data_IF_185100589328
#
_entry.id   IF_185100589328
#
_cell.length_a   1.000
_cell.length_b   1.000
_cell.length_c   1.000
_cell.angle_alpha   90.00
_cell.angle_beta   90.00
_cell.angle_gamma   90.00
#
_symmetry.space_group_name_H-M   'P 1'
#
loop_
_entity.id
_entity.type
_entity.pdbx_description
1 polymer ?
#
# COMPACT_ATOMS: atom_id res chain seq x y z
N UNK A 1 16.78 -45.39 4.44
CA UNK A 1 17.50 -44.59 3.62
C UNK A 1 17.81 -43.06 3.97
N UNK A 2 16.70 -42.48 3.60
CA UNK A 2 17.00 -41.13 3.94
C UNK A 2 16.81 -40.25 4.82
N UNK A 3 16.54 -40.97 6.01
CA UNK A 3 16.43 -41.16 7.33
C UNK A 3 18.49 -40.88 7.80
N UNK A 4 19.10 -41.90 7.68
CA UNK A 4 20.06 -42.05 8.11
C UNK A 4 20.79 -40.69 7.44
N UNK A 5 20.60 -40.72 5.80
CA UNK A 5 21.47 -39.82 5.13
C UNK A 5 21.22 -37.84 5.79
N UNK A 6 20.07 -37.84 6.41
CA UNK A 6 19.38 -36.69 6.65
C UNK A 6 20.19 -35.75 8.17
N UNK A 7 20.30 -37.21 8.98
CA UNK A 7 20.87 -37.53 10.32
C UNK A 7 22.51 -36.75 10.25
N UNK A 8 23.09 -37.80 9.00
CA UNK A 8 24.58 -37.47 8.54
C UNK A 8 24.13 -36.03 8.47
N UNK A 9 24.02 -35.28 7.62
CA UNK A 9 23.35 -33.90 7.33
C UNK A 9 23.77 -33.08 8.45
N UNK A 10 23.12 -33.19 9.59
CA UNK A 10 23.33 -33.01 10.50
C UNK A 10 24.34 -32.66 11.27
N UNK A 11 25.15 -33.79 11.50
CA UNK A 11 26.80 -33.93 12.13
C UNK A 11 27.52 -33.46 11.42
N UNK A 12 27.50 -33.75 10.25
CA UNK A 12 28.36 -32.82 9.17
C UNK A 12 27.85 -30.71 9.32
N UNK A 13 26.73 -30.59 8.84
CA UNK A 13 26.79 -29.16 10.12
C UNK A 13 27.17 -28.95 11.41
N UNK A 14 27.12 -29.77 12.21
CA UNK A 14 27.81 -29.24 13.61
C UNK A 14 29.65 -29.62 13.32
N UNK A 15 29.98 -30.15 12.59
CA UNK A 15 31.53 -30.32 12.79
C UNK A 15 31.98 -29.42 12.45
N UNK A 16 31.05 -28.64 11.61
CA UNK A 16 31.71 -26.99 10.44
C UNK A 16 31.04 -25.92 10.88
N UNK A 17 31.13 -25.45 12.11
CA UNK A 17 29.65 -24.65 12.47
C UNK A 17 29.70 -23.27 11.69
N UNK A 18 30.83 -22.79 11.87
CA UNK A 18 31.61 -21.28 11.09
C UNK A 18 30.90 -21.21 9.69
N UNK A 19 31.70 -22.22 9.12
CA UNK A 19 31.26 -22.71 7.73
C UNK A 19 29.91 -22.60 7.30
N UNK A 20 29.15 -23.59 8.07
CA UNK A 20 27.88 -24.07 7.49
C UNK A 20 27.28 -22.44 7.88
N UNK A 21 27.15 -21.61 8.62
CA UNK A 21 27.11 -21.05 9.59
C UNK A 21 26.84 -19.31 8.48
N UNK A 22 28.23 -19.33 7.80
CA UNK A 22 28.02 -18.27 7.13
C UNK A 22 27.70 -18.70 5.14
N UNK A 23 27.34 -19.87 4.61
CA UNK A 23 26.42 -20.76 3.59
C UNK A 23 25.55 -20.26 4.08
N UNK A 24 24.39 -20.70 5.19
CA UNK A 24 23.11 -20.62 5.55
C UNK A 24 22.69 -19.04 5.77
N UNK A 25 23.58 -18.34 6.01
CA UNK A 25 23.37 -16.89 5.88
C UNK A 25 23.02 -16.08 5.05
N UNK A 26 23.77 -16.19 3.59
CA UNK A 26 23.58 -15.71 2.40
C UNK A 26 21.70 -16.54 1.68
N UNK A 27 21.79 -17.46 2.19
CA UNK A 27 20.38 -18.04 1.67
C UNK A 27 19.15 -17.03 2.56
N UNK A 28 19.66 -16.86 4.20
CA UNK A 28 18.75 -16.70 4.87
C UNK A 28 18.29 -15.37 4.95
N UNK A 29 19.62 -14.78 4.32
CA UNK A 29 19.07 -12.98 4.11
C UNK A 29 18.61 -12.91 2.82
N UNK A 30 18.98 -13.63 1.63
CA UNK A 30 18.02 -14.00 0.21
C UNK A 30 16.42 -14.31 0.61
N UNK A 31 16.22 -15.46 1.37
CA UNK A 31 14.72 -15.45 0.99
C UNK A 31 14.15 -14.41 2.29
N UNK A 32 15.02 -14.33 3.47
CA UNK A 32 14.00 -12.71 4.52
C UNK A 32 14.08 -12.06 3.44
N UNK A 33 14.60 -11.39 2.69
CA UNK A 33 14.42 -10.36 2.31
C UNK A 33 13.60 -10.46 1.29
N UNK A 34 13.45 -11.04 0.25
CA UNK A 34 12.25 -11.78 -0.41
C UNK A 34 11.15 -11.11 0.12
N UNK A 35 10.87 -12.30 0.61
CA UNK A 35 9.58 -12.62 1.69
C UNK A 35 8.76 -11.56 2.32
N UNK A 36 10.24 -10.84 3.13
CA UNK A 36 10.10 -9.36 4.00
C UNK A 36 8.73 -8.31 2.98
N UNK A 37 9.90 -7.97 2.00
CA UNK A 37 9.55 -7.25 0.50
C UNK A 37 8.59 -7.29 0.06
N UNK A 38 7.96 -8.79 -0.50
CA UNK A 38 6.69 -9.14 -1.04
C UNK A 38 5.21 -8.88 0.03
N UNK A 39 5.81 -9.13 1.46
CA UNK A 39 4.86 -8.66 2.53
C UNK A 39 4.52 -7.53 2.40
N UNK A 40 5.11 -6.50 2.35
CA UNK A 40 5.41 -5.16 2.96
C UNK A 40 5.04 -4.61 1.30
N UNK A 41 5.35 -5.15 0.50
CA UNK A 41 4.77 -4.54 -0.96
C UNK A 41 3.20 -4.89 -1.01
N UNK A 42 2.86 -5.97 -0.60
CA UNK A 42 1.34 -6.61 -0.72
C UNK A 42 0.89 -5.68 0.45
N UNK A 43 1.23 -5.55 1.61
CA UNK A 43 0.65 -4.90 2.82
C UNK A 43 0.63 -3.45 2.86
N UNK A 44 1.31 -2.42 1.87
CA UNK A 44 1.30 -1.43 1.60
C UNK A 44 0.37 -1.07 0.08
N UNK A 45 0.39 -1.64 -0.67
CA UNK A 45 -0.85 -1.86 -1.76
C UNK A 45 -1.81 -2.01 -1.11
N UNK A 46 -2.55 -2.80 0.10
CA UNK A 46 -3.54 -3.17 0.35
C UNK A 46 -3.80 -1.73 1.19
N UNK A 47 -2.73 -0.90 2.18
CA UNK A 47 -3.23 0.16 3.04
C UNK A 47 -3.74 1.18 2.12
N UNK A 48 -2.79 1.59 0.09
CA UNK A 48 -3.18 2.22 -0.28
C UNK A 48 -4.34 2.27 -1.06
N UNK A 49 -4.93 1.07 -0.96
CA UNK A 49 -6.73 0.67 -2.02
C UNK A 49 -7.23 0.82 -0.65
N UNK A 50 -7.25 0.70 0.85
CA UNK A 50 -8.44 0.88 1.91
C UNK A 50 -7.95 2.36 1.70
N UNK A 51 -7.28 3.07 2.10
CA UNK A 51 -6.92 4.68 2.10
C UNK A 51 -7.90 4.98 0.60
N UNK A 52 -8.29 5.00 -0.90
CA UNK A 52 -8.58 5.57 -1.44
C UNK A 52 -9.70 5.18 -1.45
N UNK A 53 -9.95 3.65 -1.03
CA UNK A 53 -11.63 2.89 -1.20
C UNK A 53 -12.42 4.48 0.04
N UNK A 54 -11.61 4.31 0.65
CA UNK A 54 -12.51 5.44 1.98
C UNK A 54 -12.08 6.77 1.36
N UNK A 55 -11.53 7.22 0.17
CA UNK A 55 -12.62 8.93 -0.09
C UNK A 55 -13.42 8.65 -0.96
N UNK A 56 -14.10 7.04 -1.49
CA UNK A 56 -14.93 6.97 -2.31
C UNK A 56 -14.47 6.64 -3.39
N UNK A 57 -15.12 5.20 -3.56
CA UNK A 57 -15.07 4.38 -5.01
C UNK A 57 -15.37 4.96 -6.21
N UNK A 58 -14.56 5.12 -7.29
CA UNK A 58 -14.78 5.99 -8.79
C UNK A 58 -15.88 7.17 -8.34
N UNK A 59 -14.69 8.40 -7.69
CA UNK A 59 -14.64 9.24 -7.84
C UNK A 59 -13.44 10.09 -8.92
N UNK A 60 -14.38 10.98 -9.30
CA UNK A 60 -13.56 11.60 -10.30
C UNK A 60 -13.29 13.32 -8.98
N UNK A 61 -12.45 13.91 -8.86
CA UNK A 61 -12.34 15.18 -8.69
C UNK A 61 -11.69 16.24 -9.24
N UNK A 62 -12.64 17.02 -9.93
CA UNK A 62 -12.23 18.22 -10.52
C UNK A 62 -12.03 19.68 -10.22
N UNK A 63 -10.73 20.00 -10.17
CA UNK A 63 -10.28 21.25 -9.43
C UNK A 63 -9.81 22.55 -10.47
N UNK A 64 -9.84 23.84 -10.10
CA UNK A 64 -9.20 24.94 -11.00
C UNK A 64 -7.94 25.23 -11.13
N UNK A 65 -6.89 25.22 -12.33
CA UNK A 65 -5.92 25.28 -12.40
C UNK A 65 -5.57 24.60 -13.70
N UNK A 66 -4.22 24.73 -14.45
CA UNK A 66 -3.65 23.93 -15.51
C UNK A 66 -2.97 22.80 -14.34
N UNK A 67 -2.95 22.00 -15.64
CA UNK A 67 -1.97 20.38 -15.14
C UNK A 67 -0.71 21.28 -15.20
N UNK A 68 -0.46 20.84 -13.96
CA UNK A 68 1.51 20.97 -13.36
C UNK A 68 2.15 19.70 -14.59
N UNK A 69 2.60 19.59 -15.44
CA UNK A 69 4.00 18.87 -15.93
C UNK A 69 4.53 18.09 -14.77
N UNK A 70 5.74 17.82 -15.05
CA UNK A 70 6.70 17.81 -14.49
C UNK A 70 7.72 18.16 -14.49
N UNK A 71 7.60 19.58 -12.94
CA UNK A 71 8.38 20.83 -12.97
C UNK A 71 7.59 22.03 -12.91
N UNK A 72 6.26 21.81 -13.37
CA UNK A 72 5.49 23.44 -12.81
C UNK A 72 4.85 23.36 -11.64
N UNK A 73 5.76 24.47 -10.85
CA UNK A 73 4.85 24.73 -9.72
C UNK A 73 3.33 24.61 -9.66
N UNK A 74 2.47 23.51 -9.11
CA UNK A 74 0.84 23.63 -9.13
C UNK A 74 0.37 24.99 -8.14
N UNK A 75 0.53 26.58 -9.01
CA UNK A 75 -0.13 27.53 -8.29
C UNK A 75 -0.92 27.23 -9.12
N UNK A 76 -2.43 27.22 -7.95
CA UNK A 76 -3.84 27.48 -8.45
C UNK A 76 -3.29 29.43 -8.30
N UNK A 77 -3.18 29.93 -9.73
CA UNK A 77 -2.90 31.23 -10.14
C UNK A 77 -4.14 31.86 -9.26
N UNK A 78 -4.38 33.25 -9.04
CA UNK A 78 -5.01 33.57 -8.71
C UNK A 78 -6.14 34.74 -10.10
N UNK A 79 -5.80 33.93 -11.39
CA UNK A 79 -6.43 34.14 -12.35
C UNK A 79 -7.39 33.22 -13.10
N UNK A 80 -7.43 32.35 -12.18
CA UNK A 80 -7.69 30.80 -12.91
C UNK A 80 -9.48 30.71 -12.52
N UNK A 81 -10.52 31.00 -13.27
CA UNK A 81 -11.80 30.71 -12.55
C UNK A 81 -12.45 30.03 -11.95
N UNK A 82 -12.75 30.21 -10.77
CA UNK A 82 -13.29 29.05 -10.19
C UNK A 82 -14.49 28.31 -10.91
N UNK A 83 -14.98 27.17 -9.85
CA UNK A 83 -16.43 26.66 -10.52
C UNK A 83 -17.56 27.47 -9.86
N UNK A 84 -18.36 27.31 -10.46
CA UNK A 84 -19.93 27.45 -9.64
C UNK A 84 -21.04 26.57 -9.39
N UNK A 85 -22.05 26.96 -8.92
CA UNK A 85 -22.95 25.76 -8.41
C UNK A 85 -24.06 24.84 -9.37
N UNK A 86 -23.69 25.46 -10.98
CA UNK A 86 -24.69 25.62 -11.92
C UNK A 86 -23.66 24.32 -13.08
N UNK A 87 -22.49 25.02 -12.24
CA UNK A 87 -21.26 23.49 -13.31
C UNK A 87 -21.86 21.90 -12.55
N UNK A 88 -21.60 21.96 -11.12
CA UNK A 88 -22.28 20.55 -10.79
C UNK A 88 -23.53 20.29 -11.15
N UNK A 89 -24.59 21.36 -11.17
CA UNK A 89 -26.34 20.70 -11.90
C UNK A 89 -26.14 20.47 -13.45
N UNK A 90 -25.55 21.23 -13.70
CA UNK A 90 -25.08 21.01 -15.74
C UNK A 90 -24.25 19.26 -15.90
N UNK A 91 -23.37 19.20 -14.91
CA UNK A 91 -22.63 17.87 -14.91
C UNK A 91 -23.44 16.62 -15.15
N UNK A 92 -24.50 16.86 -13.79
CA UNK A 92 -25.39 16.08 -13.40
C UNK A 92 -26.99 15.69 -13.76
N UNK A 93 -26.77 16.26 -15.10
CA UNK A 93 -27.82 16.36 -15.86
C UNK A 93 -27.54 16.18 -17.32
N UNK A 94 -26.06 16.63 -17.84
CA UNK A 94 -25.98 16.14 -19.38
C UNK A 94 -24.87 14.93 -18.70
N UNK A 95 -24.31 14.57 -17.76
CA UNK A 95 -23.75 13.19 -18.57
C UNK A 95 -24.47 12.38 -17.88
N UNK A 96 -24.52 10.86 -18.73
CA UNK A 96 -24.81 9.24 -18.56
C UNK A 96 -23.86 9.13 -17.44
N UNK A 97 -24.01 8.07 -16.82
CA UNK A 97 -23.62 6.82 -15.69
C UNK A 97 -22.40 8.00 -14.60
N UNK A 98 -22.99 9.09 -14.17
CA UNK A 98 -22.90 10.02 -12.84
C UNK A 98 -23.88 9.46 -11.44
N UNK A 99 -23.32 8.99 -10.67
CA UNK A 99 -23.83 8.62 -9.71
C UNK A 99 -24.12 9.73 -8.68
N UNK A 100 -23.58 10.75 -8.43
CA UNK A 100 -23.52 12.13 -7.74
C UNK A 100 -22.94 13.12 -8.09
N UNK A 101 -22.54 14.36 -7.62
CA UNK A 101 -21.84 15.44 -7.81
C UNK A 101 -22.59 16.25 -7.19
N UNK A 102 -21.25 16.37 -6.23
CA UNK A 102 -20.99 17.48 -5.28
C UNK A 102 -19.89 18.63 -5.22
N UNK A 103 -20.80 19.84 -5.06
CA UNK A 103 -20.04 21.34 -5.11
C UNK A 103 -19.24 21.26 -4.04
N UNK A 104 -17.74 21.54 -3.95
CA UNK A 104 -16.98 21.61 -2.37
C UNK A 104 -16.37 22.71 -2.32
N UNK A 105 -17.02 23.70 -0.94
CA UNK A 105 -15.72 24.73 -0.92
C UNK A 105 -15.12 24.45 0.29
N UNK A 106 -13.98 24.42 0.19
CA UNK A 106 -13.14 24.30 1.72
C UNK A 106 -12.56 25.63 2.31
N UNK A 107 -12.50 25.98 3.30
CA UNK A 107 -11.13 26.87 4.10
C UNK A 107 -11.08 25.90 5.13
N UNK A 108 -9.58 26.70 5.72
CA UNK A 108 -9.09 26.61 7.33
C UNK A 108 -9.87 27.67 7.98
N UNK A 109 -10.33 26.73 9.65
CA UNK A 109 -11.10 28.28 10.33
C UNK A 109 -10.66 27.52 12.14
N UNK A 110 -10.27 28.54 12.83
CA UNK A 110 -10.67 27.96 14.09
C UNK A 110 -11.92 27.83 14.59
N UNK A 111 -12.76 26.89 15.41
CA UNK A 111 -13.71 26.65 15.63
C UNK A 111 -13.91 26.78 17.41
N UNK A 112 -14.66 26.96 17.83
CA UNK A 112 -14.91 26.91 19.34
C UNK A 112 -16.25 26.80 20.18
N UNK A 113 -15.77 25.94 20.68
CA UNK A 113 -17.51 25.69 21.99
C UNK A 113 -16.74 25.34 23.46
N UNK A 114 -17.88 25.35 24.91
CA UNK A 114 -17.51 24.94 25.52
C UNK A 114 -16.00 25.09 26.32
N UNK A 115 -15.57 26.51 25.85
CA UNK A 115 -14.40 27.63 26.13
C UNK A 115 -13.15 26.77 25.59
N UNK A 116 -13.17 25.64 24.42
CA UNK A 116 -12.45 25.21 23.61
C UNK A 116 -11.93 25.16 22.39
N UNK A 117 -11.01 25.60 22.02
CA UNK A 117 -10.65 25.93 20.56
C UNK A 117 -9.78 24.79 20.14
N UNK A 118 -9.98 24.96 18.38
CA UNK A 118 -9.42 24.15 17.46
C UNK A 118 -9.62 24.68 16.20
N UNK A 119 -8.56 24.33 15.17
CA UNK A 119 -8.32 24.86 13.89
C UNK A 119 -8.59 23.76 13.67
N UNK A 120 -9.34 23.63 12.48
CA UNK A 120 -10.53 22.54 11.38
C UNK A 120 -10.64 23.07 10.41
N UNK A 121 -10.78 22.31 9.12
CA UNK A 121 -11.49 22.18 8.26
C UNK A 121 -12.57 22.49 7.89
N UNK A 122 -13.13 23.67 6.96
CA UNK A 122 -14.53 23.97 7.40
C UNK A 122 -15.08 23.47 5.88
N UNK A 123 -15.99 22.24 5.20
CA UNK A 123 -16.65 22.46 4.25
C UNK A 123 -17.67 22.44 3.92
N UNK A 124 -18.20 23.27 2.85
CA UNK A 124 -19.50 23.75 2.40
C UNK A 124 -19.77 22.52 1.66
N UNK A 125 -20.88 21.95 1.73
CA UNK A 125 -21.29 20.92 0.17
C UNK A 125 -22.89 21.09 0.11
N UNK A 126 -23.28 19.91 -0.28
CA UNK A 126 -24.79 19.52 -0.59
C UNK A 126 -24.79 18.09 0.08
N UNK A 127 -25.59 17.39 0.11
CA UNK A 127 -26.08 16.00 1.04
C UNK A 127 -25.47 15.21 -0.14
N UNK A 128 -24.99 15.67 -1.64
CA UNK A 128 -24.38 14.44 -2.60
C UNK A 128 -23.07 14.25 -1.62
N UNK A 129 -22.39 14.97 -1.19
CA UNK A 129 -21.11 15.03 -0.77
C UNK A 129 -20.75 13.56 0.17
N UNK A 130 -21.84 12.89 1.25
CA UNK A 130 -22.04 12.25 1.71
C UNK A 130 -21.97 10.81 1.05
N UNK A 131 -22.54 10.93 -0.04
CA UNK A 131 -22.46 9.53 -0.96
C UNK A 131 -21.59 9.32 -2.01
N UNK A 132 -20.83 10.56 -2.40
CA UNK A 132 -19.51 10.44 -3.13
C UNK A 132 -18.21 10.47 -2.43
N UNK A 133 -18.44 10.73 -1.07
CA UNK A 133 -17.67 10.66 -0.39
C UNK A 133 -17.33 9.45 0.31
N UNK A 134 -18.56 8.73 0.50
CA UNK A 134 -18.42 7.34 1.33
C UNK A 134 -18.84 7.50 2.76
N UNK A 135 -19.16 8.89 3.43
CA UNK A 135 -19.20 9.29 4.12
C UNK A 135 -20.81 8.75 5.31
N UNK A 136 -19.94 7.90 6.45
CA UNK A 136 -21.95 7.44 7.38
C UNK A 136 -21.78 8.52 8.24
N UNK A 137 -22.60 8.35 8.99
CA UNK A 137 -23.01 9.16 10.11
C UNK A 137 -23.10 7.89 11.17
N UNK A 138 -22.43 8.83 12.51
CA UNK A 138 -22.00 7.89 13.81
C UNK A 138 -23.66 7.95 14.67
N UNK A 139 -23.99 9.27 14.31
CA UNK A 139 -24.77 9.69 15.16
C UNK A 139 -25.94 11.12 14.29
N UNK A 140 -27.10 11.25 15.06
CA UNK A 140 -27.59 12.59 14.50
C UNK A 140 -28.33 11.97 12.71
N UNK A 141 -28.63 13.39 12.45
CA UNK A 141 -29.25 13.45 10.62
C UNK A 141 -28.22 14.06 9.52
N UNK A 142 -28.03 14.19 8.15
CA UNK A 142 -27.89 14.88 7.61
C UNK A 142 -28.82 15.90 7.48
N UNK A 143 -28.23 17.12 6.25
CA UNK A 143 -29.21 18.12 5.82
C UNK A 143 -30.57 18.07 5.09
N UNK A 144 -31.32 18.42 5.80
CA UNK A 144 -32.91 18.77 5.12
C UNK A 144 -32.56 19.76 4.45
N UNK A 145 -33.95 19.64 2.93
CA UNK A 145 -33.89 20.57 1.83
C UNK A 145 -33.65 21.74 1.97
N UNK A 146 -34.26 22.51 3.07
CA UNK A 146 -34.72 23.28 3.30
C UNK A 146 -33.69 24.05 3.93
N UNK A 147 -33.01 23.35 4.74
CA UNK A 147 -31.69 23.36 5.26
C UNK A 147 -30.55 24.21 4.53
N UNK A 148 -30.37 23.19 2.82
CA UNK A 148 -29.56 23.27 2.51
C UNK A 148 -29.91 24.77 2.06
N UNK A 149 -31.18 24.87 1.23
CA UNK A 149 -31.61 26.08 0.45
C UNK A 149 -31.46 27.38 1.02
N UNK A 150 -31.87 27.32 2.50
CA UNK A 150 -31.91 28.54 3.10
C UNK A 150 -30.50 28.91 3.63
N UNK A 151 -28.97 28.04 3.45
CA UNK A 151 -27.91 27.98 4.35
C UNK A 151 -28.30 28.40 5.99
N UNK A 152 -28.94 27.35 5.45
CA UNK A 152 -29.06 27.36 7.33
C UNK A 152 -27.98 27.13 8.24
N UNK A 153 -28.20 27.55 10.03
CA UNK A 153 -26.85 27.41 10.91
C UNK A 153 -26.72 26.25 10.95
N UNK A 154 -26.82 25.14 10.67
CA UNK A 154 -26.63 23.58 11.47
C UNK A 154 -25.39 23.32 10.49
N UNK A 155 -24.46 21.88 11.21
CA UNK A 155 -23.56 21.83 11.40
C UNK A 155 -23.08 20.18 11.63
N UNK A 156 -22.44 19.67 10.73
CA UNK A 156 -22.39 17.64 11.30
C UNK A 156 -20.66 18.08 11.41
N UNK A 157 -19.88 17.15 12.02
CA UNK A 157 -19.05 17.19 12.61
C UNK A 157 -17.97 16.18 12.37
N UNK A 158 -16.91 16.18 12.74
CA UNK A 158 -16.17 14.77 12.03
C UNK A 158 -15.37 14.48 13.89
N UNK A 159 -15.11 13.06 13.91
CA UNK A 159 -14.77 12.40 14.97
C UNK A 159 -13.34 13.36 15.83
N UNK A 160 -12.81 13.53 15.15
CA UNK A 160 -11.37 14.47 15.93
C UNK A 160 -11.83 15.44 16.42
N UNK A 161 -13.02 16.14 15.34
CA UNK A 161 -13.04 17.83 15.89
C UNK A 161 -14.57 17.62 17.69
N UNK A 162 -14.74 16.49 17.34
CA UNK A 162 -15.87 15.73 18.46
C UNK A 162 -14.78 15.65 20.05
N UNK A 163 -13.81 15.03 19.54
CA UNK A 163 -13.04 14.72 20.41
C UNK A 163 -12.37 15.82 21.40
N UNK A 164 -11.61 16.63 20.36
CA UNK A 164 -10.95 18.21 20.25
C UNK A 164 -11.70 18.97 21.43
N UNK A 165 -13.07 19.34 20.79
CA UNK A 165 -14.38 20.19 21.45
C UNK A 165 -15.04 19.78 22.48
N UNK A 166 -15.49 18.54 22.51
CA UNK A 166 -16.95 17.93 23.07
C UNK A 166 -16.49 16.94 24.01
N UNK A 167 -15.13 16.35 24.07
CA UNK A 167 -14.64 15.45 24.83
C UNK A 167 -14.50 15.94 26.25
N UNK A 168 -14.62 15.48 26.98
CA UNK A 168 -14.50 15.76 28.82
C UNK A 168 -15.44 16.64 29.32
N UNK A 169 -17.17 17.23 28.47
CA UNK A 169 -18.04 17.13 29.26
C UNK A 169 -18.73 16.34 29.44
N UNK A 170 -18.74 16.01 30.69
CA UNK A 170 -19.91 14.85 31.30
C UNK A 170 -21.06 14.36 30.46
N UNK A 171 -21.51 13.53 29.67
CA UNK A 171 -22.66 12.95 29.11
C UNK A 171 -22.75 13.95 27.58
N UNK A 172 -22.18 14.81 27.34
CA UNK A 172 -22.23 15.75 25.90
C UNK A 172 -21.68 15.34 24.70
N UNK A 173 -22.37 14.51 24.01
CA UNK A 173 -21.53 13.96 22.41
C UNK A 173 -21.42 14.67 21.64
N UNK A 174 -21.71 16.60 21.65
CA UNK A 174 -21.64 17.11 20.85
C UNK A 174 -23.04 17.49 20.28
N UNK A 175 -23.46 16.31 19.90
CA UNK A 175 -24.80 16.66 18.92
C UNK A 175 -25.94 17.83 19.65
N UNK A 176 -26.32 18.44 18.87
CA UNK A 176 -27.17 19.31 18.99
C UNK A 176 -26.60 20.37 20.22
N UNK A 177 -25.74 20.46 20.38
CA UNK A 177 -24.67 21.71 20.74
C UNK A 177 -24.07 22.88 20.01
N UNK A 178 -24.03 23.81 20.41
CA UNK A 178 -23.40 25.13 19.42
C UNK A 178 -22.01 25.09 19.30
N UNK A 179 -21.56 25.05 17.93
CA UNK A 179 -20.12 25.29 17.78
C UNK A 179 -20.25 26.56 16.55
N UNK A 180 -19.74 27.43 17.57
CA UNK A 180 -19.09 28.67 16.59
C UNK A 180 -18.04 28.47 15.93
N UNK A 181 -17.95 29.17 14.22
CA UNK A 181 -17.37 29.13 13.25
C UNK A 181 -16.95 30.71 12.96
N UNK A 182 -15.75 31.09 12.87
CA UNK A 182 -15.66 32.33 13.14
C UNK A 182 -16.71 33.26 14.02
N UNK A 183 -17.43 33.95 13.02
CA UNK A 183 -18.42 34.83 13.27
C UNK A 183 -19.91 34.50 13.41
N UNK A 184 -20.01 32.84 13.40
CA UNK A 184 -21.20 32.72 13.55
C UNK A 184 -21.48 31.12 13.93
N UNK A 185 -22.53 30.94 14.85
CA UNK A 185 -22.86 29.79 15.56
C UNK A 185 -23.78 28.85 14.87
N UNK A 186 -23.30 27.81 14.53
CA UNK A 186 -23.99 26.58 14.04
C UNK A 186 -24.37 25.19 15.68
N UNK A 187 -25.27 24.85 15.06
CA UNK A 187 -25.98 23.89 15.50
C UNK A 187 -25.61 22.52 15.00
N UNK A 188 -24.92 21.23 15.85
CA UNK A 188 -24.11 20.46 15.53
C UNK A 188 -25.71 19.50 15.42
N UNK A 189 -25.83 18.88 14.69
CA UNK A 189 -26.87 17.74 14.15
C UNK A 189 -26.97 16.79 13.53
N UNK A 190 -25.11 16.28 13.83
CA UNK A 190 -25.02 14.78 13.10
C UNK A 190 -23.34 15.08 13.43
N UNK A 191 -22.91 13.62 13.44
CA UNK A 191 -21.37 13.07 13.74
C UNK A 191 -20.97 12.34 12.83
N UNK A 192 -19.86 12.59 12.15
CA UNK A 192 -19.67 11.15 11.26
C UNK A 192 -19.06 10.34 11.84
N UNK A 193 -18.95 9.29 11.24
CA UNK A 193 -18.36 7.69 11.54
C UNK A 193 -16.60 8.43 11.23
N UNK A 194 -15.82 8.06 12.41
CA UNK A 194 -14.10 7.64 11.88
C UNK A 194 -14.24 7.46 10.56
N UNK A 195 -13.15 7.86 9.95
CA UNK A 195 -12.93 7.44 8.79
C UNK A 195 -10.75 6.99 9.10
N UNK A 196 -10.43 7.82 10.38
CA UNK A 196 -9.49 7.49 10.43
C UNK A 196 -8.61 8.67 9.39
N UNK A 197 -6.60 8.76 9.77
CA UNK A 197 -5.89 9.15 8.73
C UNK A 197 -5.88 8.20 7.48
N UNK A 198 -5.62 9.37 6.42
CA UNK A 198 -5.30 8.77 5.52
C UNK A 198 -4.27 9.47 4.47
N UNK A 199 -3.34 9.18 3.78
CA UNK A 199 -1.96 9.47 2.94
C UNK A 199 -2.50 11.28 3.18
N UNK A 200 -3.55 11.67 2.84
CA UNK A 200 -3.80 13.32 2.34
C UNK A 200 -4.10 14.19 3.90
N UNK A 201 -3.59 13.37 4.85
CA UNK A 201 -4.13 14.02 6.81
C UNK A 201 -5.18 13.50 7.25
N UNK A 202 -5.61 14.20 8.71
CA UNK A 202 -6.60 13.46 9.28
C UNK A 202 -8.21 13.71 8.27
N UNK A 203 -8.69 12.33 7.79
CA UNK A 203 -10.12 12.90 7.44
C UNK A 203 -11.75 13.63 8.20
N UNK A 204 -11.01 12.98 10.07
CA UNK A 204 -11.64 12.81 10.68
C UNK A 204 -11.75 14.57 11.48
N UNK A 205 -10.77 15.36 10.94
CA UNK A 205 -10.74 16.51 10.95
C UNK A 205 -11.85 17.65 10.47
N UNK A 206 -12.86 17.90 10.52
CA UNK A 206 -13.49 18.44 9.50
C UNK A 206 -14.95 18.90 9.98
N UNK A 207 -15.10 19.72 9.81
CA UNK A 207 -17.21 20.46 9.86
C UNK A 207 -17.57 20.63 8.44
N UNK A 208 -18.68 20.00 8.51
CA UNK A 208 -19.69 20.06 6.93
C UNK A 208 -20.87 20.95 7.13
N UNK A 209 -20.36 21.64 6.46
CA UNK A 209 -21.91 22.84 6.49
C UNK A 209 -22.83 22.85 4.94
N UNK A 210 -23.88 23.33 4.68
CA UNK A 210 -24.52 23.23 3.83
C UNK A 210 -23.43 24.40 3.20
N UNK A 211 -23.40 24.38 1.57
CA UNK A 211 -22.33 25.10 0.87
C UNK A 211 -23.29 26.45 0.93
N UNK A 212 -24.31 26.86 0.81
CA UNK A 212 -24.81 28.00 0.82
C UNK A 212 -24.46 29.43 2.26
N UNK A 213 -24.20 28.47 3.32
CA UNK A 213 -23.83 28.90 4.63
C UNK A 213 -22.60 29.25 4.31
N UNK A 214 -21.50 28.21 3.99
CA UNK A 214 -19.89 28.48 3.53
C UNK A 214 -19.80 29.70 3.44
N UNK A 215 -20.56 29.50 1.83
CA UNK A 215 -20.74 30.53 1.49
C UNK A 215 -20.79 32.05 1.81
N UNK A 216 -21.74 32.11 2.48
CA UNK A 216 -22.30 33.56 2.79
C UNK A 216 -22.15 33.53 4.05
N UNK A 217 -21.41 33.14 5.22
CA UNK A 217 -21.56 33.14 6.67
C UNK A 217 -20.05 33.17 6.77
N UNK A 218 -19.00 32.48 5.72
CA UNK A 218 -17.76 31.86 6.27
C UNK A 218 -16.41 32.66 5.27
N UNK A 219 -17.18 32.61 3.97
CA UNK A 219 -16.08 32.83 3.06
C UNK A 219 -16.69 34.30 2.31
N UNK A 220 -17.84 34.79 2.24
CA UNK A 220 -18.24 35.47 1.54
C UNK A 220 -17.76 35.60 -0.04
N UNK A 221 -18.14 34.13 -0.51
CA UNK A 221 -17.79 33.98 -2.06
C UNK A 221 -18.29 32.85 -2.52
N UNK A 222 -19.31 33.00 -3.54
CA UNK A 222 -20.14 31.76 -4.01
C UNK A 222 -19.12 31.23 -5.05
N UNK A 223 -17.57 30.92 -4.91
CA UNK A 223 -16.77 29.88 -5.67
C UNK A 223 -17.10 28.67 -5.04
N UNK A 224 -16.72 27.44 -5.52
CA UNK A 224 -16.75 26.49 -5.53
C UNK A 224 -15.48 26.01 -5.68
N UNK A 225 -14.37 25.35 -4.65
CA UNK A 225 -12.83 24.85 -4.93
C UNK A 225 -12.75 23.87 -6.10
N UNK A 226 -14.12 22.23 -5.33
CA UNK A 226 -13.66 21.14 -5.96
C UNK A 226 -15.31 20.52 -6.42
N UNK A 227 -15.51 20.28 -7.87
CA UNK A 227 -16.79 19.05 -8.08
C UNK A 227 -16.26 17.75 -7.93
N UNK A 228 -16.58 17.46 -7.06
CA UNK A 228 -16.44 15.47 -6.40
C UNK A 228 -17.77 14.87 -7.87
N UNK A 229 -17.33 14.25 -8.30
CA UNK A 229 -18.42 13.56 -9.20
C UNK A 229 -17.95 12.06 -9.25
N UNK A 230 -19.33 11.46 -8.12
CA UNK A 230 -19.34 9.85 -8.69
C UNK A 230 -19.47 9.19 -9.60
N UNK A 231 -19.02 8.49 -10.04
CA UNK A 231 -19.46 7.36 -11.12
C UNK A 231 -20.58 6.55 -10.71
N UNK A 232 -20.99 5.83 -11.63
CA UNK A 232 -21.88 4.47 -11.35
C UNK A 232 -21.44 3.21 -11.61
N UNK A 233 -21.30 2.24 -10.62
CA UNK A 233 -20.50 1.28 -11.27
C UNK A 233 -20.68 0.32 -12.43
N UNK A 234 -19.57 -0.21 -12.37
CA UNK A 234 -19.56 -0.75 -14.00
C UNK A 234 -19.52 0.53 -15.24
N UNK A 235 -19.29 1.67 -15.12
CA UNK A 235 -19.16 3.03 -15.94
C UNK A 235 -17.98 2.86 -16.40
N UNK A 236 -17.46 3.51 -17.58
CA UNK A 236 -16.56 3.22 -18.54
C UNK A 236 -15.82 4.39 -17.75
N UNK A 237 -14.77 5.20 -17.51
CA UNK A 237 -14.03 5.44 -16.51
C UNK A 237 -13.23 6.86 -17.74
N UNK A 238 -12.60 6.63 -18.53
CA UNK A 238 -12.04 7.03 -19.21
C UNK A 238 -13.10 8.22 -20.39
N UNK A 239 -14.54 7.40 -21.17
CA UNK A 239 -15.68 8.05 -21.21
C UNK A 239 -15.79 8.63 -20.70
N UNK A 240 -16.13 8.97 -19.48
CA UNK A 240 -16.86 10.00 -18.53
C UNK A 240 -16.00 11.16 -18.34
N UNK A 241 -14.41 10.92 -18.28
CA UNK A 241 -13.66 11.48 -18.08
C UNK A 241 -13.57 12.57 -19.03
N UNK A 242 -13.46 11.75 -20.72
CA UNK A 242 -13.68 12.80 -21.89
C UNK A 242 -14.90 13.51 -21.80
N UNK A 243 -16.35 13.01 -21.21
CA UNK A 243 -17.44 14.02 -21.42
C UNK A 243 -17.16 14.59 -20.13
N UNK A 244 -16.74 14.71 -19.29
CA UNK A 244 -16.92 15.82 -18.38
C UNK A 244 -15.95 17.17 -19.06
N UNK A 245 -14.61 16.06 -19.67
CA UNK A 245 -13.68 17.55 -19.82
C UNK A 245 -14.57 18.42 -20.93
N UNK A 246 -15.03 17.66 -22.11
CA UNK A 246 -15.92 18.41 -23.38
C UNK A 246 -16.82 19.73 -22.60
N UNK A 247 -17.75 19.23 -21.79
CA UNK A 247 -18.60 19.73 -20.87
C UNK A 247 -17.79 20.89 -20.49
N UNK A 248 -17.04 20.85 -19.72
CA UNK A 248 -16.44 21.72 -18.86
C UNK A 248 -15.77 23.10 -19.70
N UNK A 249 -14.84 22.33 -21.01
CA UNK A 249 -14.17 23.40 -21.96
C UNK A 249 -14.84 24.07 -22.69
N UNK A 250 -16.71 23.51 -22.74
CA UNK A 250 -17.63 24.14 -23.28
C UNK A 250 -18.45 25.24 -22.58
N UNK A 251 -18.33 25.18 -21.03
CA UNK A 251 -18.80 26.00 -20.08
C UNK A 251 -17.83 26.83 -19.64
N UNK A 252 -16.68 26.70 -20.15
CA UNK A 252 -15.88 27.39 -19.89
C UNK A 252 -15.31 28.56 -21.01
N UNK A 253 -15.81 28.36 -22.29
CA UNK A 253 -15.88 28.79 -23.63
C UNK A 253 -14.20 28.56 -23.74
N UNK A 254 -13.42 27.29 -23.61
CA UNK A 254 -12.03 27.49 -24.35
C UNK A 254 -12.04 26.82 -25.65
N UNK A 255 -11.48 27.12 -26.29
CA UNK A 255 -11.44 26.95 -27.68
C UNK A 255 -10.73 25.82 -27.94
N UNK A 256 -10.30 25.20 -29.14
CA UNK A 256 -9.93 23.67 -29.32
C UNK A 256 -8.67 24.09 -29.25
N UNK A 257 -7.87 24.67 -28.89
CA UNK A 257 -6.66 25.14 -28.94
C UNK A 257 -6.13 25.29 -27.51
N UNK A 258 -6.78 25.62 -26.95
CA UNK A 258 -6.52 26.23 -25.22
C UNK A 258 -6.40 25.16 -24.58
N UNK A 259 -5.22 25.22 -23.68
CA UNK A 259 -5.16 24.27 -22.57
C UNK A 259 -6.03 24.71 -21.45
N UNK A 260 -6.33 23.40 -20.74
CA UNK A 260 -7.64 23.15 -19.60
C UNK A 260 -7.44 24.13 -18.74
N UNK A 261 -8.11 24.41 -17.79
CA UNK A 261 -7.75 26.04 -16.91
C UNK A 261 -8.46 24.73 -15.58
N UNK A 262 -8.83 23.40 -15.61
CA UNK A 262 -8.92 22.17 -14.75
C UNK A 262 -8.11 21.16 -15.04
N UNK A 263 -8.44 20.54 -13.57
CA UNK A 263 -7.89 19.01 -13.73
C UNK A 263 -8.72 17.80 -13.14
N UNK A 264 -8.92 16.95 -13.83
CA UNK A 264 -9.81 15.69 -13.38
C UNK A 264 -8.48 15.19 -12.78
N UNK A 265 -8.72 14.74 -11.45
CA UNK A 265 -7.77 13.53 -10.84
C UNK A 265 -8.83 12.26 -10.31
N UNK A 266 -8.62 11.38 -10.90
CA UNK A 266 -9.18 10.11 -11.18
C UNK A 266 -8.79 9.54 -9.98
N UNK A 267 -9.25 9.03 -8.76
CA UNK A 267 -8.95 8.20 -7.49
C UNK A 267 -8.34 6.91 -8.03
N UNK A 268 -9.21 6.19 -8.97
CA UNK A 268 -8.81 4.96 -9.13
C UNK A 268 -7.64 4.90 -10.10
N UNK A 269 -7.39 6.02 -11.13
CA UNK A 269 -6.13 5.95 -12.13
C UNK A 269 -4.78 6.50 -10.59
N UNK A 270 -5.40 6.91 -9.64
CA UNK A 270 -4.12 7.41 -8.73
C UNK A 270 -3.65 5.97 -7.83
N UNK A 271 -5.03 5.31 -7.44
CA UNK A 271 -4.69 3.79 -7.02
C UNK A 271 -3.80 2.76 -7.73
N UNK A 272 -4.23 2.77 -9.15
CA UNK A 272 -3.08 2.17 -9.90
C UNK A 272 -1.85 2.51 -9.97
N UNK A 273 -1.72 3.81 -10.51
CA UNK A 273 -0.25 3.97 -10.59
C UNK A 273 0.23 4.02 -9.22
N UNK A 274 0.41 4.18 -8.06
CA UNK A 274 1.02 3.49 -7.06
C UNK A 274 1.38 2.36 -6.94
N UNK A 275 -0.25 1.35 -6.92
CA UNK A 275 -0.13 -0.21 -6.91
C UNK A 275 1.02 -0.22 -7.94
N UNK A 276 0.96 0.51 -9.19
CA UNK A 276 2.21 -0.50 -10.59
C UNK A 276 3.59 0.34 -9.70
N UNK A 277 3.71 1.77 -9.36
CA UNK A 277 4.83 1.76 -8.68
C UNK A 277 5.76 0.96 -8.02
N UNK A 278 4.84 0.46 -6.97
CA UNK A 278 5.09 -0.28 -5.30
C UNK A 278 5.29 -1.33 -6.17
N UNK A 279 4.76 -1.88 -7.71
CA UNK A 279 4.87 -3.51 -8.43
C UNK A 279 6.55 -3.22 -8.68
N UNK A 280 6.56 -2.30 -9.11
CA UNK A 280 8.12 -2.19 -10.10
C UNK A 280 9.17 -1.97 -8.83
N UNK A 281 9.25 -1.29 -7.69
CA UNK A 281 10.12 -1.51 -6.76
C UNK A 281 9.85 -2.78 -6.34
N UNK A 282 9.23 -3.24 -5.92
CA UNK A 282 9.05 -4.77 -5.19
C UNK A 282 9.82 -5.83 -5.98
N UNK A 283 9.90 -5.36 -7.60
CA UNK A 283 10.00 -6.24 -8.46
C UNK A 283 11.62 -6.15 -8.75
N UNK A 284 12.20 -5.22 -8.12
CA UNK A 284 13.65 -4.34 -8.84
C UNK A 284 14.66 -5.33 -7.17
N UNK A 285 13.87 -4.79 -6.38
CA UNK A 285 14.10 -5.57 -4.61
C UNK A 285 14.45 -6.85 -4.83
N UNK A 286 13.46 -7.51 -5.60
CA UNK A 286 13.22 -9.02 -5.59
C UNK A 286 14.48 -9.18 -6.85
N UNK A 287 14.77 -8.57 -7.74
CA UNK A 287 15.88 -8.89 -8.64
C UNK A 287 17.35 -9.06 -8.23
N UNK A 288 17.02 -8.15 -6.85
CA UNK A 288 18.69 -7.91 -6.03
C UNK A 288 18.87 -8.87 -4.85
N UNK A 289 17.20 -9.73 -3.87
CA UNK A 289 17.47 -10.74 -3.62
C UNK A 289 17.40 -12.04 -4.31
N UNK A 290 17.51 -12.01 -5.28
CA UNK A 290 18.10 -13.28 -6.10
C UNK A 290 19.21 -13.42 -6.70
N UNK A 291 19.67 -12.19 -6.96
CA UNK A 291 21.58 -12.11 -6.56
C UNK A 291 22.31 -12.78 -5.46
N UNK A 292 21.86 -12.06 -4.35
CA UNK A 292 21.90 -12.43 -3.12
C UNK A 292 21.48 -14.47 -2.65
N UNK A 293 20.49 -14.54 -3.42
CA UNK A 293 20.40 -16.33 -3.35
C UNK A 293 21.54 -16.75 -4.23
N UNK A 294 21.94 -16.22 -5.11
CA UNK A 294 22.86 -17.20 -6.25
C UNK A 294 24.36 -16.62 -5.39
N UNK A 295 24.85 -15.71 -4.85
CA UNK A 295 25.67 -15.37 -4.09
C UNK A 295 25.98 -16.42 -2.66
N UNK A 296 24.47 -16.94 -2.20
CA UNK A 296 24.41 -17.95 -1.24
C UNK A 296 24.66 -19.15 -1.79
N UNK A 297 24.07 -19.64 -3.23
CA UNK A 297 24.15 -21.03 -3.61
C UNK A 297 26.02 -21.26 -4.02
N UNK A 298 26.42 -20.38 -4.78
CA UNK A 298 28.20 -20.53 -4.66
C UNK A 298 28.62 -20.91 -3.44
N UNK A 299 28.27 -19.97 -2.43
CA UNK A 299 28.59 -20.26 -1.25
C UNK A 299 28.85 -22.00 -0.77
N UNK A 300 27.56 -22.27 -1.17
CA UNK A 300 27.30 -23.53 -0.79
C UNK A 300 27.70 -24.51 -1.73
N UNK A 301 28.20 -24.34 -3.19
CA UNK A 301 28.89 -24.77 -3.86
C UNK A 301 30.88 -24.91 -3.26
N UNK A 302 31.21 -23.54 -2.79
CA UNK A 302 32.29 -24.04 -2.18
C UNK A 302 33.06 -24.28 -1.26
N UNK A 303 31.43 -24.76 -0.25
CA UNK A 303 31.38 -25.15 1.07
C UNK A 303 31.74 -26.83 0.37
N UNK A 304 31.12 -27.14 -0.12
CA UNK A 304 30.78 -28.44 -0.80
C UNK A 304 31.86 -29.01 -1.72
N UNK A 305 32.59 -28.71 -2.72
CA UNK A 305 33.58 -28.66 -3.07
C UNK A 305 35.01 -28.77 -1.96
N UNK A 306 34.97 -27.75 -0.44
CA UNK A 306 35.83 -28.30 0.14
C UNK A 306 35.16 -29.31 1.32
N UNK A 307 34.13 -29.83 1.42
CA UNK A 307 33.96 -31.40 2.24
C UNK A 307 34.24 -32.30 1.38
N UNK A 308 33.86 -32.19 -0.33
CA UNK A 308 34.40 -33.55 -0.43
C UNK A 308 36.03 -33.33 -0.88
N UNK A 309 36.64 -32.97 -0.82
CA UNK A 309 38.00 -32.42 -0.82
C UNK A 309 38.46 -33.52 0.20
N UNK A 310 38.20 -32.45 1.64
CA UNK A 310 38.20 -33.19 3.48
C UNK A 310 38.03 -34.80 3.41
N UNK A 311 37.16 -35.06 2.59
CA UNK A 311 36.48 -36.31 2.92
C UNK A 311 37.00 -37.89 1.93
N UNK A 312 38.01 -37.17 0.77
CA UNK A 312 38.60 -37.58 -0.54
C UNK A 312 39.02 -39.19 0.12
N UNK A 313 39.70 -39.25 0.95
CA UNK A 313 39.68 -40.94 1.09
C UNK A 313 38.69 -41.64 1.95
N UNK A 314 37.84 -40.94 2.47
CA UNK A 314 36.17 -41.96 3.15
C UNK A 314 35.27 -42.11 1.52
N UNK A 315 35.46 -41.32 0.77
CA UNK A 315 34.98 -41.35 -0.40
C UNK A 315 35.29 -42.78 -1.92
N UNK A 316 36.37 -42.61 -1.67
CA UNK A 316 37.74 -43.67 -2.47
C UNK A 316 37.43 -44.91 -1.99
N UNK A 317 37.78 -44.68 -0.40
CA UNK A 317 36.85 -46.30 0.23
C UNK A 317 35.73 -46.89 -0.19
N UNK A 318 34.83 -45.99 -0.30
CA UNK A 318 33.07 -46.26 -0.11
C UNK A 318 32.90 -47.04 -1.61
N UNK A 319 33.50 -46.36 -2.71
CA UNK A 319 33.78 -46.96 -4.26
C UNK A 319 34.64 -47.46 -4.20
N UNK A 320 35.61 -48.36 -3.72
CA UNK A 320 36.66 -48.98 -3.78
C UNK A 320 35.89 -50.28 -2.97
N UNK A 321 34.79 -50.33 -2.67
CA UNK A 321 34.19 -51.39 -1.61
C UNK A 321 32.92 -51.72 -2.85
N UNK A 322 32.48 -50.69 -3.50
CA UNK A 322 31.51 -50.98 -4.59
C UNK A 322 30.53 -50.16 -4.68
N UNK A 323 30.53 -49.49 -3.79
CA UNK A 323 29.27 -48.41 -3.80
C UNK A 323 29.31 -47.44 -5.33
N UNK A 324 27.97 -47.56 -5.85
CA UNK A 324 27.55 -46.71 -7.23
C UNK A 324 27.56 -45.40 -7.16
N UNK A 325 28.14 -45.26 -8.23
CA UNK A 325 28.28 -43.42 -8.27
C UNK A 325 27.25 -42.54 -8.24
N UNK A 326 26.23 -43.16 -8.79
CA UNK A 326 24.76 -42.02 -7.76
C UNK A 326 24.18 -42.30 -6.70
N UNK A 327 25.03 -42.97 -6.36
CA UNK A 327 24.61 -43.27 -4.18
C UNK A 327 25.49 -42.17 -3.67
N UNK A 328 26.85 -41.95 -4.22
CA UNK A 328 27.62 -40.31 -4.07
C UNK A 328 27.01 -39.99 -4.15
N UNK A 329 26.60 -39.11 -5.79
CA UNK A 329 25.77 -38.05 -5.99
C UNK A 329 24.65 -37.98 -5.55
N UNK A 330 23.91 -38.94 -5.11
CA UNK A 330 22.56 -38.63 -4.40
C UNK A 330 23.23 -37.58 -2.48
N UNK A 331 23.55 -38.60 -2.04
CA UNK A 331 24.38 -37.98 -0.62
C UNK A 331 24.60 -36.83 -0.66
N UNK A 332 25.76 -36.38 -1.50
CA UNK A 332 26.19 -34.72 -1.56
C UNK A 332 24.80 -33.74 -1.71
N UNK A 333 23.75 -34.45 -2.41
CA UNK A 333 23.50 -33.58 -3.32
C UNK A 333 21.87 -33.43 -1.89
N UNK A 334 21.92 -34.65 -1.71
CA UNK A 334 20.67 -34.25 -0.35
C UNK A 334 21.01 -33.58 1.17
N UNK A 335 22.72 -33.74 0.48
CA UNK A 335 23.02 -33.00 1.99
C UNK A 335 23.45 -31.09 1.38
N UNK A 336 23.44 -30.78 0.43
CA UNK A 336 23.19 -29.28 0.11
C UNK A 336 22.02 -28.94 -0.34
N UNK A 337 20.62 -29.72 -0.38
CA UNK A 337 19.35 -29.67 -0.33
C UNK A 337 18.96 -29.44 0.81
N UNK A 338 19.69 -30.30 2.02
CA UNK A 338 18.99 -29.83 3.27
C UNK A 338 19.78 -28.80 3.65
N UNK A 339 21.07 -28.52 3.64
CA UNK A 339 21.87 -26.95 4.11
C UNK A 339 20.48 -26.06 3.79
N UNK A 340 20.63 -25.99 2.58
CA UNK A 340 19.82 -25.07 1.45
C UNK A 340 18.21 -24.63 1.92
N UNK A 341 17.62 -25.75 2.33
CA UNK A 341 16.41 -26.15 2.85
C UNK A 341 16.08 -25.31 4.62
N UNK A 342 17.37 -25.77 5.24
CA UNK A 342 17.26 -24.97 6.81
C UNK A 342 17.62 -24.05 6.54
N UNK A 343 18.53 -23.30 5.27
CA UNK A 343 18.34 -21.76 4.87
C UNK A 343 17.13 -21.18 4.86
N UNK A 344 16.05 -22.17 4.21
CA UNK A 344 15.23 -21.30 3.29
C UNK A 344 14.32 -20.94 5.06
N UNK A 345 13.77 -22.25 5.72
CA UNK A 345 13.03 -22.51 6.59
C UNK A 345 13.45 -20.90 7.77
N UNK A 346 14.72 -20.72 8.38
CA UNK A 346 15.40 -19.97 9.12
C UNK A 346 14.77 -18.52 8.19
N UNK A 347 15.11 -18.51 6.95
CA UNK A 347 15.09 -17.22 6.61
C UNK A 347 13.26 -17.12 6.42
N UNK A 348 12.52 -17.71 6.38
CA UNK A 348 10.99 -17.91 6.50
C UNK A 348 10.28 -16.98 7.91
N UNK A 349 11.52 -17.82 9.13
CA UNK A 349 11.08 -17.53 10.49
C UNK A 349 11.75 -15.99 10.36
N UNK A 350 12.62 -15.86 10.49
CA UNK A 350 12.91 -14.18 10.63
C UNK A 350 12.29 -13.36 9.52
N UNK A 351 11.68 -13.57 8.13
CA UNK A 351 11.34 -13.07 7.28
C UNK A 351 9.56 -12.57 7.63
N UNK A 352 9.19 -13.73 8.75
CA UNK A 352 8.10 -13.37 9.15
C UNK A 352 8.25 -12.58 10.76
N UNK A 353 8.81 -12.57 11.41
CA UNK A 353 8.81 -11.82 12.39
C UNK A 353 9.68 -9.93 12.34
N UNK A 354 10.47 -10.30 11.09
CA UNK A 354 10.73 -9.05 10.77
C UNK A 354 9.59 -7.99 10.05
N UNK A 355 8.69 -8.86 9.43
CA UNK A 355 7.17 -8.19 8.78
C UNK A 355 6.63 -7.87 9.84
N UNK A 356 6.00 -8.40 10.81
CA UNK A 356 5.43 -8.46 11.90
C UNK A 356 5.99 -7.45 12.59
N UNK A 357 6.77 -7.02 13.13
CA UNK A 357 7.27 -6.06 13.55
C UNK A 357 7.66 -4.61 12.67
N UNK A 358 8.02 -4.91 11.39
CA UNK A 358 7.56 -3.54 10.61
C UNK A 358 6.64 -3.16 10.33
N UNK A 359 5.33 -4.29 10.00
CA UNK A 359 4.21 -3.76 9.53
C UNK A 359 3.21 -2.72 11.08
N UNK A 360 3.75 -3.79 11.90
CA UNK A 360 3.38 -2.67 13.82
C UNK A 360 4.24 -1.58 13.34
N UNK A 361 5.26 -1.11 13.35
CA UNK A 361 5.98 0.37 13.53
C UNK A 361 5.15 1.25 12.26
N UNK A 362 5.20 0.31 10.82
CA UNK A 362 4.35 1.37 9.88
C UNK A 362 3.06 1.47 9.71
N UNK A 363 2.38 1.36 10.49
CA UNK A 363 0.89 0.82 11.03
C UNK A 363 0.23 0.57 9.74
N UNK A 364 0.88 -1.03 9.01
CA UNK A 364 0.57 -1.15 7.62
C UNK A 364 -0.12 -2.74 8.12
N UNK A 365 -0.98 -3.35 7.48
CA UNK A 365 -2.01 -4.42 7.13
C UNK A 365 -1.06 -5.76 7.34
N UNK A 366 -0.66 -6.36 7.96
CA UNK A 366 0.25 -7.76 7.72
C UNK A 366 -0.47 -8.75 6.78
N UNK A 367 -0.10 -8.43 5.82
CA UNK A 367 -1.07 -9.44 4.60
C UNK A 367 0.24 -10.79 4.48
N UNK A 368 -0.18 -11.89 5.02
CA UNK A 368 0.68 -13.57 5.07
C UNK A 368 0.72 -13.99 3.59
N UNK A 369 1.28 -14.24 3.43
CA UNK A 369 1.08 -14.56 1.51
C UNK A 369 1.79 -16.60 1.74
N UNK A 370 1.01 -17.18 2.23
CA UNK A 370 1.31 -18.91 2.17
C UNK A 370 2.37 -19.49 0.44
N UNK A 371 1.79 -18.95 -0.65
CA UNK A 371 2.27 -19.11 -1.21
C UNK A 371 3.71 -18.67 -1.93
N UNK A 372 3.88 -17.23 -1.34
CA UNK A 372 5.31 -16.78 -1.14
C UNK A 372 6.65 -17.39 -0.71
N UNK A 373 5.82 -17.85 0.60
CA UNK A 373 6.70 -18.94 1.61
C UNK A 373 7.01 -20.02 1.36
N UNK A 374 6.31 -21.20 0.58
CA UNK A 374 5.79 -22.14 -0.28
C UNK A 374 7.23 -22.36 -1.49
N UNK A 375 6.85 -20.91 -2.44
CA UNK A 375 8.11 -20.76 -3.23
C UNK A 375 9.24 -20.43 -2.78
N UNK A 376 9.61 -19.94 -2.29
CA UNK A 376 10.85 -19.00 -1.40
C UNK A 376 11.75 -20.70 -1.14
N UNK A 377 10.67 -21.08 -0.37
CA UNK A 377 11.29 -22.44 0.62
C UNK A 377 12.00 -24.07 -1.07
N UNK A 378 11.18 -23.41 -2.09
CA UNK A 378 11.13 -24.33 -2.94
C UNK A 378 12.38 -23.85 -4.03
N UNK A 379 12.38 -22.31 -4.15
CA UNK A 379 13.58 -21.60 -4.58
C UNK A 379 14.84 -21.83 -4.01
N UNK A 380 14.67 -22.03 -2.72
CA UNK A 380 16.22 -22.26 -1.65
C UNK A 380 16.30 -23.78 -1.80
N UNK A 381 15.97 -24.46 -1.75
CA UNK A 381 15.65 -25.79 -1.78
C UNK A 381 16.48 -26.32 -3.85
N UNK A 382 15.36 -25.41 -4.69
CA UNK A 382 16.03 -25.39 -5.95
C UNK A 382 17.73 -25.15 -6.28
N UNK A 383 18.13 -24.11 -5.47
CA UNK A 383 19.65 -23.19 -5.32
C UNK A 383 20.39 -24.57 -4.87
N UNK A 384 19.86 -25.31 -3.79
CA UNK A 384 20.76 -26.42 -3.25
C UNK A 384 20.93 -27.45 -4.20
N UNK A 385 19.94 -27.80 -5.31
CA UNK A 385 19.86 -28.60 -6.31
C UNK A 385 21.01 -28.33 -6.99
N UNK A 386 21.19 -27.01 -7.66
CA UNK A 386 21.99 -26.52 -8.37
C UNK A 386 23.20 -26.32 -8.34
N UNK A 387 23.54 -25.93 -7.51
CA UNK A 387 24.82 -25.65 -6.67
C UNK A 387 25.55 -26.61 -6.04
N UNK A 388 24.86 -27.84 -5.44
CA UNK A 388 25.18 -29.29 -5.14
C UNK A 388 25.90 -30.35 -5.91
N UNK A 389 25.17 -29.77 -7.31
CA UNK A 389 25.48 -30.89 -8.26
C UNK A 389 26.55 -30.76 -8.83
N UNK A 390 27.35 -30.17 -8.70
CA UNK A 390 28.82 -29.97 -9.66
C UNK A 390 29.63 -30.50 -8.69
N UNK A 391 29.44 -30.21 -7.55
CA UNK A 391 30.44 -30.51 -6.39
C UNK A 391 30.34 -32.00 -6.17
N UNK A 392 28.90 -32.55 -5.65
CA UNK A 392 28.55 -33.79 -6.25
C UNK A 392 28.82 -34.78 -7.21
N UNK A 393 29.03 -34.53 -8.51
CA UNK A 393 29.32 -34.82 -9.59
C UNK A 393 30.64 -35.32 -9.03
N UNK A 394 31.41 -34.79 -8.96
CA UNK A 394 33.08 -34.44 -8.66
C UNK A 394 33.24 -35.72 -7.70
N UNK A 395 32.51 -36.00 -6.53
CA UNK A 395 32.65 -36.73 -5.46
C UNK A 395 32.32 -38.31 -6.21
N UNK A 396 31.43 -38.52 -7.10
CA UNK A 396 30.90 -39.58 -7.51
C UNK A 396 31.87 -40.51 -9.04
N UNK A 397 32.44 -39.31 -9.16
CA UNK A 397 33.56 -39.62 -10.08
C UNK A 397 34.79 -39.42 -9.84
N UNK A 398 35.18 -40.02 -9.00
CA UNK A 398 36.64 -39.66 -7.85
C UNK A 398 37.07 -41.35 -8.70
N UNK A 399 38.61 -41.28 -8.84
CA UNK A 399 38.92 -42.22 -9.08
C UNK A 399 39.42 -43.16 -7.57
N UNK A 400 38.91 -44.28 -7.39
CA UNK A 400 39.21 -44.96 -5.74
C UNK A 400 41.46 -45.16 -5.47
N UNK A 401 41.58 -45.33 -6.59
CA UNK A 401 43.10 -45.42 -6.57
C UNK A 401 43.92 -43.97 -5.85
N UNK A 402 43.24 -43.03 -7.13
CA UNK A 402 43.69 -41.91 -6.78
C UNK A 402 43.64 -41.10 -5.32
N UNK A 403 42.10 -41.42 -4.80
CA UNK A 403 41.64 -40.93 -3.83
C UNK A 403 42.04 -41.77 -2.37
N UNK A 404 42.23 -42.78 -2.46
CA UNK A 404 43.51 -43.35 -1.54
C UNK A 404 44.79 -43.25 -1.50
N UNK A 405 45.88 -42.87 -2.44
CA UNK A 405 46.85 -42.08 -2.33
C UNK A 405 47.17 -40.71 -2.12
N UNK A 406 45.93 -40.15 -1.89
CA UNK A 406 46.19 -38.91 -1.63
C UNK A 406 46.76 -38.79 0.16
N UNK A 407 47.84 -38.12 0.79
CA UNK A 407 48.00 -37.94 2.01
C UNK A 407 46.83 -36.79 2.88
#
# INVERSE_FOLDING_TARGET
MLYSVFMLALRSIRRNLLRSFLTILGIVIGVSAVITMVTLGNGATASIKAQISGLGTNLLMVRPGQRSGPGGSGGGGSGVPQFKEEDAESIASQIGGIAAVAPEGRTSVTVVANGRNWSTSVIGSSNAWFDTGNWKLASGRIFEADEQLAGAAVCIIGETVRREIFDGTAGKTGLGQQLRVRKFSCTVIGILAAKGQSGMGDQDDTVVVPLRTLQRRVTGSLKVATLLVSMKDGSDGERLKSSLTQLLRERRNLAAGDDDNFNIFDTQQLAETLSSTTQVLTTLLGAVAAVSLLVGGIGIMNIMLVSVTERTREIGLRLAIGALEHEVLLQFLIEAVVLSALGGVIGILIATAASLGLSSLMEMPYAFDPFINLLSLAFSAGIGVLFGYFPARRAARMDPIEALRHE
#
